data_IF_127113638010
#
_entry.id   IF_127113638010
#
_cell.length_a   1.000
_cell.length_b   1.000
_cell.length_c   1.000
_cell.angle_alpha   90.00
_cell.angle_beta   90.00
_cell.angle_gamma   90.00
#
_symmetry.space_group_name_H-M   'P 1'
#
loop_
_entity.id
_entity.type
_entity.pdbx_description
1 polymer ?
#
# COMPACT_ATOMS: atom_id res chain seq x y z
N UNK A 1 96.53 -17.00 -2.92
CA UNK A 1 95.03 -15.96 -2.76
C UNK A 1 94.77 -14.92 -4.06
N UNK A 2 93.64 -15.51 -3.91
CA UNK A 2 92.43 -14.99 -4.92
C UNK A 2 91.39 -15.01 -4.38
N UNK A 3 90.57 -13.81 -4.36
CA UNK A 3 89.22 -13.52 -3.74
C UNK A 3 87.51 -13.47 -4.65
N UNK A 4 86.57 -14.62 -4.92
CA UNK A 4 86.18 -14.85 -5.40
C UNK A 4 84.96 -13.74 -5.13
N UNK A 5 84.29 -12.83 -5.95
CA UNK A 5 82.93 -12.20 -5.48
C UNK A 5 81.86 -13.17 -5.71
N UNK A 6 81.08 -12.90 -4.58
CA UNK A 6 79.24 -13.79 -5.12
C UNK A 6 78.30 -12.73 -5.15
N UNK A 7 78.15 -12.72 -6.54
CA UNK A 7 76.77 -11.61 -6.70
C UNK A 7 75.61 -12.49 -6.46
N UNK A 8 74.84 -11.60 -5.55
CA UNK A 8 73.63 -12.41 -4.79
C UNK A 8 72.30 -11.38 -6.24
N UNK A 9 71.98 -12.45 -6.50
CA UNK A 9 70.88 -12.00 -7.55
C UNK A 9 69.97 -12.30 -6.82
N UNK A 10 68.82 -11.16 -6.47
CA UNK A 10 67.50 -10.95 -5.60
C UNK A 10 66.53 -11.20 -6.75
N UNK A 11 65.39 -12.17 -6.88
CA UNK A 11 64.33 -12.43 -7.48
C UNK A 11 63.53 -12.01 -6.84
N UNK A 12 62.67 -10.26 -7.30
CA UNK A 12 61.76 -9.45 -7.11
C UNK A 12 60.70 -10.67 -7.97
N UNK A 13 59.80 -11.13 -6.38
CA UNK A 13 58.37 -11.80 -7.30
C UNK A 13 57.39 -10.56 -7.00
N UNK A 14 56.50 -10.51 -8.39
CA UNK A 14 55.62 -9.58 -8.10
C UNK A 14 53.99 -10.47 -8.00
N UNK A 15 54.05 -10.25 -6.99
CA UNK A 15 52.52 -10.24 -6.59
C UNK A 15 51.33 -9.90 -7.25
N UNK A 16 50.46 -10.02 -7.88
CA UNK A 16 49.80 -9.82 -8.83
C UNK A 16 48.38 -9.86 -7.45
N UNK A 17 47.93 -8.82 -6.92
CA UNK A 17 46.67 -8.89 -6.42
C UNK A 17 45.95 -8.93 -7.54
N UNK A 18 44.84 -9.97 -7.95
CA UNK A 18 43.41 -9.98 -8.45
C UNK A 18 42.33 -9.43 -7.53
N UNK A 19 42.06 -8.29 -8.12
CA UNK A 19 41.53 -7.69 -7.56
C UNK A 19 39.82 -8.27 -8.08
N UNK A 20 39.00 -8.90 -6.78
CA UNK A 20 37.93 -9.53 -7.63
C UNK A 20 36.99 -8.48 -7.69
N UNK A 21 35.99 -8.05 -8.92
CA UNK A 21 34.71 -7.30 -8.36
C UNK A 21 34.11 -7.37 -7.42
N UNK A 22 33.86 -6.41 -6.32
CA UNK A 22 33.14 -6.05 -5.40
C UNK A 22 31.48 -6.10 -6.10
N UNK A 23 30.76 -6.96 -5.90
CA UNK A 23 29.34 -7.42 -5.79
C UNK A 23 28.91 -5.93 -5.43
N UNK A 24 28.80 -4.37 -6.01
CA UNK A 24 27.95 -3.48 -5.48
C UNK A 24 26.61 -3.88 -5.75
N UNK A 25 25.89 -3.98 -3.88
CA UNK A 25 25.02 -4.12 -3.62
C UNK A 25 23.91 -2.66 -4.09
N UNK A 26 23.36 -2.52 -5.16
CA UNK A 26 22.67 -1.58 -5.77
C UNK A 26 21.43 -1.33 -4.33
N UNK A 27 22.34 -0.10 -3.67
CA UNK A 27 22.10 0.55 -3.34
C UNK A 27 20.58 1.66 -4.04
N UNK A 28 19.46 1.09 -4.18
CA UNK A 28 18.58 2.16 -4.90
C UNK A 28 18.65 3.78 -3.90
N UNK A 29 19.93 4.36 -4.05
CA UNK A 29 19.58 5.66 -3.90
C UNK A 29 18.42 5.93 -4.71
N UNK A 30 17.29 6.82 -3.83
CA UNK A 30 16.21 7.39 -4.39
C UNK A 30 16.93 9.05 -4.49
N UNK A 31 17.36 8.72 -5.30
CA UNK A 31 17.58 10.14 -5.90
C UNK A 31 16.54 11.18 -5.69
N UNK A 32 16.01 12.18 -4.90
CA UNK A 32 14.90 13.00 -4.89
C UNK A 32 15.81 14.04 -6.14
N UNK A 33 15.16 13.92 -7.39
CA UNK A 33 14.79 14.92 -7.86
C UNK A 33 14.18 15.87 -7.52
N UNK A 34 14.57 17.37 -6.86
CA UNK A 34 13.68 18.08 -6.40
C UNK A 34 13.10 19.05 -7.69
N UNK A 35 12.57 19.09 -8.63
CA UNK A 35 11.68 19.27 -9.23
C UNK A 35 10.95 20.59 -8.72
N UNK A 36 10.63 22.00 -8.94
CA UNK A 36 10.17 23.10 -8.22
C UNK A 36 9.18 22.38 -7.65
N UNK A 37 8.91 21.45 -7.00
CA UNK A 37 7.85 20.89 -6.16
C UNK A 37 6.42 22.05 -6.36
N UNK A 38 4.96 21.60 -7.22
CA UNK A 38 3.88 22.45 -6.85
C UNK A 38 3.69 22.83 -5.50
N UNK A 39 4.44 24.04 -4.44
CA UNK A 39 4.04 24.15 -3.11
C UNK A 39 2.55 24.17 -2.57
N UNK A 40 1.37 24.36 -4.03
CA UNK A 40 0.34 24.49 -3.72
C UNK A 40 -0.46 23.32 -3.02
N UNK A 41 -1.08 23.22 -1.91
CA UNK A 41 -1.95 22.30 -1.33
C UNK A 41 -3.18 21.93 -2.38
N UNK A 42 -2.86 22.36 -4.07
CA UNK A 42 -4.10 22.40 -4.38
C UNK A 42 -4.26 20.81 -5.33
N UNK A 43 -5.08 20.05 -5.96
CA UNK A 43 -5.45 18.74 -6.27
C UNK A 43 -4.47 18.43 -7.34
N UNK A 44 -5.03 19.92 -8.42
CA UNK A 44 -3.47 19.98 -9.64
C UNK A 44 -2.03 19.66 -9.38
N UNK A 45 -1.52 19.79 -8.11
CA UNK A 45 -0.44 19.28 -7.06
C UNK A 45 -0.28 18.02 -6.49
N UNK A 46 -1.39 17.59 -6.87
CA UNK A 46 -1.40 16.60 -5.78
C UNK A 46 -0.18 15.02 -6.32
N UNK A 47 0.69 14.22 -5.20
CA UNK A 47 1.32 13.50 -5.67
C UNK A 47 0.85 11.71 -5.77
N UNK A 48 -0.52 12.05 -4.48
CA UNK A 48 -1.25 10.73 -4.07
C UNK A 48 -2.29 11.34 -3.86
N UNK A 49 -3.71 10.75 -4.38
CA UNK A 49 -4.83 10.58 -4.50
C UNK A 49 -5.64 9.32 -4.02
N UNK A 50 -6.57 9.44 -2.85
CA UNK A 50 -7.38 8.46 -2.49
C UNK A 50 -8.91 8.96 -2.21
N UNK A 51 -9.58 8.08 -3.20
CA UNK A 51 -10.73 8.27 -3.30
C UNK A 51 -11.96 7.65 -2.08
N UNK A 52 -12.70 8.34 -2.13
CA UNK A 52 -13.78 7.61 -1.04
C UNK A 52 -15.12 7.72 -1.41
N UNK A 53 -16.25 7.17 -1.40
CA UNK A 53 -17.63 7.34 -1.38
C UNK A 53 -18.14 7.49 -0.20
N UNK A 54 -19.37 8.61 0.04
CA UNK A 54 -20.17 8.70 1.48
C UNK A 54 -21.17 8.08 0.46
N UNK A 55 -22.23 7.20 1.72
CA UNK A 55 -23.59 6.86 1.80
C UNK A 55 -24.42 7.56 0.70
N UNK A 56 -24.52 8.61 0.57
CA UNK A 56 -25.41 9.88 0.02
C UNK A 56 -24.82 9.79 -1.67
N UNK A 57 -23.50 9.16 -2.21
CA UNK A 57 -23.32 8.92 -3.04
C UNK A 57 -22.30 10.29 -3.24
N UNK A 58 -21.65 11.23 -2.12
CA UNK A 58 -20.80 11.95 -2.60
C UNK A 58 -18.99 11.29 -2.41
N UNK A 59 -18.59 11.81 -4.14
CA UNK A 59 -17.37 11.40 -3.79
C UNK A 59 -16.53 12.15 -2.35
N UNK A 60 -15.47 11.35 -1.86
CA UNK A 60 -14.20 12.55 -2.14
C UNK A 60 -13.09 12.14 -1.97
N UNK A 61 -12.37 12.92 -2.08
CA UNK A 61 -10.86 13.03 -2.33
C UNK A 61 -10.07 13.67 -1.51
N UNK A 62 -8.92 12.44 -0.84
CA UNK A 62 -8.27 13.38 0.22
C UNK A 62 -6.42 12.95 -0.59
N UNK A 63 -6.04 14.02 -0.31
CA UNK A 63 -4.67 14.09 -1.20
C UNK A 63 -3.53 14.73 -0.48
N UNK A 64 -2.01 14.14 -0.92
CA UNK A 64 -1.09 14.86 -0.62
C UNK A 64 -0.46 15.84 -1.34
N UNK A 65 -0.45 17.04 -0.98
CA UNK A 65 0.52 18.39 -1.96
C UNK A 65 1.32 19.34 -0.94
N UNK A 66 2.37 19.92 -1.70
CA UNK A 66 3.14 20.70 -1.17
C UNK A 66 3.34 20.35 0.51
N UNK A 67 3.49 19.33 0.76
CA UNK A 67 3.78 19.09 2.47
C UNK A 67 2.61 18.98 3.34
N UNK A 68 1.45 18.77 2.52
CA UNK A 68 0.17 18.85 3.30
C UNK A 68 -1.30 18.08 2.65
N UNK A 69 -1.66 17.82 3.52
CA UNK A 69 -3.01 17.31 3.61
C UNK A 69 -4.40 17.83 2.99
N UNK A 70 -4.86 17.59 1.76
CA UNK A 70 -6.18 18.40 1.49
C UNK A 70 -7.38 17.65 1.29
N UNK A 71 -8.37 17.69 1.37
CA UNK A 71 -9.71 17.29 1.11
C UNK A 71 -10.69 18.16 0.32
N UNK A 72 -11.36 17.20 -0.59
CA UNK A 72 -12.64 17.84 -1.22
C UNK A 72 -13.66 16.84 -1.71
N UNK A 73 -14.83 17.44 -2.14
CA UNK A 73 -15.88 16.52 -2.22
C UNK A 73 -16.67 16.95 -3.94
N UNK A 74 -17.08 15.95 -4.63
CA UNK A 74 -17.84 16.12 -5.68
C UNK A 74 -19.28 15.68 -5.27
N UNK A 75 -20.33 16.09 -6.07
CA UNK A 75 -21.42 15.90 -5.91
C UNK A 75 -22.14 15.32 -7.47
N UNK A 76 -21.40 15.09 -8.14
CA UNK A 76 -21.14 15.06 -10.12
C UNK A 76 -20.53 13.73 -10.61
N UNK A 77 -19.88 12.95 -9.63
CA UNK A 77 -18.93 12.16 -9.94
C UNK A 77 -17.79 12.56 -10.55
N UNK A 78 -16.98 13.09 -9.92
CA UNK A 78 -15.89 14.23 -10.23
C UNK A 78 -15.64 14.89 -11.42
N UNK A 79 -16.53 16.02 -11.99
CA UNK A 79 -16.69 16.41 -12.67
C UNK A 79 -16.27 18.03 -12.07
N UNK A 80 -16.91 17.98 -10.92
CA UNK A 80 -16.30 19.15 -10.13
C UNK A 80 -16.05 19.05 -8.66
N UNK A 81 -15.40 19.67 -8.24
CA UNK A 81 -15.41 19.64 -6.87
C UNK A 81 -15.32 20.92 -5.67
N UNK A 82 -15.93 20.44 -5.13
CA UNK A 82 -15.63 21.91 -3.81
C UNK A 82 -14.43 22.57 -3.16
N UNK A 83 -14.31 23.41 -2.73
CA UNK A 83 -13.23 24.42 -2.50
C UNK A 83 -12.61 23.20 -1.36
N UNK A 84 -11.27 23.19 -1.41
CA UNK A 84 -10.60 22.05 -0.59
C UNK A 84 -10.39 22.65 0.50
N UNK A 85 -10.73 21.70 1.68
CA UNK A 85 -10.29 21.73 2.70
C UNK A 85 -8.58 21.28 3.05
N UNK A 86 -7.72 21.96 3.93
CA UNK A 86 -6.52 21.75 4.26
C UNK A 86 -6.32 21.23 5.56
N UNK A 87 -6.18 19.80 5.84
CA UNK A 87 -6.31 19.39 6.95
C UNK A 87 -4.98 19.60 8.12
N UNK A 88 -4.16 20.10 7.47
CA UNK A 88 -2.49 20.06 7.92
C UNK A 88 -2.22 21.04 7.47
N UNK A 89 -2.13 21.88 8.87
CA UNK A 89 -1.20 23.48 9.45
C UNK A 89 -0.30 23.06 10.08
N UNK A 90 1.33 23.30 10.08
CA UNK A 90 1.47 24.06 9.11
C UNK A 90 2.17 22.22 7.85
N UNK A 91 3.15 22.79 7.17
CA UNK A 91 3.62 22.27 6.58
C UNK A 91 4.47 20.85 7.44
N UNK A 92 3.82 19.65 6.68
CA UNK A 92 4.97 18.14 7.50
C UNK A 92 5.99 17.49 6.26
N UNK A 93 6.72 16.79 6.52
CA UNK A 93 7.49 16.08 5.88
C UNK A 93 6.48 14.70 6.20
N UNK A 94 5.77 14.55 4.76
CA UNK A 94 4.93 13.59 4.62
C UNK A 94 5.43 12.49 4.43
N UNK A 95 4.91 11.03 4.79
CA UNK A 95 5.86 9.74 3.88
C UNK A 95 5.11 9.67 2.59
N UNK A 96 6.28 9.95 1.38
CA UNK A 96 5.72 9.85 0.30
C UNK A 96 5.91 8.75 -0.24
N UNK A 97 6.57 7.44 0.49
CA UNK A 97 6.69 6.15 -0.31
C UNK A 97 5.57 5.78 -1.00
N UNK A 98 6.26 4.71 -1.61
CA UNK A 98 5.51 4.33 -2.87
C UNK A 98 4.24 3.60 -2.79
N UNK A 99 4.19 2.98 -1.37
CA UNK A 99 3.22 2.59 -1.30
C UNK A 99 2.19 3.15 0.23
N UNK A 100 2.96 4.40 0.34
CA UNK A 100 2.13 5.46 1.21
C UNK A 100 1.53 6.38 1.08
N UNK A 101 0.18 6.97 1.46
CA UNK A 101 -0.71 7.89 1.14
C UNK A 101 -1.62 8.07 1.97
N UNK A 102 -2.54 8.73 1.77
CA UNK A 102 -3.69 9.72 3.12
C UNK A 102 -4.58 8.16 2.60
N UNK A 103 -5.22 7.85 3.63
CA UNK A 103 -6.88 7.09 3.68
C UNK A 103 -7.40 7.66 4.16
N UNK A 104 -8.77 8.17 3.92
CA UNK A 104 -9.90 8.21 4.12
C UNK A 104 -11.14 7.20 3.92
N UNK A 105 -11.85 7.29 4.76
CA UNK A 105 -13.14 6.37 4.89
C UNK A 105 -14.15 7.36 5.36
N UNK A 106 -15.32 7.03 4.60
CA UNK A 106 -16.46 7.11 5.16
C UNK A 106 -17.54 6.60 5.81
N UNK A 107 -18.23 7.03 7.13
CA UNK A 107 -19.41 5.93 7.90
C UNK A 107 -20.67 6.68 7.02
N UNK A 108 -21.26 5.64 7.43
CA UNK A 108 -22.99 5.53 6.90
C UNK A 108 -23.89 6.45 7.52
N UNK A 109 -23.22 8.05 8.29
CA UNK A 109 -24.20 8.71 9.02
C UNK A 109 -22.88 9.92 8.13
N UNK A 110 -22.29 9.76 7.30
CA UNK A 110 -21.43 11.28 6.25
C UNK A 110 -20.42 11.29 7.31
N UNK A 111 -19.71 10.62 8.70
CA UNK A 111 -18.79 11.01 9.24
C UNK A 111 -17.37 10.76 8.63
N UNK A 112 -16.48 11.55 8.55
CA UNK A 112 -15.08 10.92 7.98
C UNK A 112 -14.09 10.79 8.52
N UNK A 113 -13.27 9.66 8.33
CA UNK A 113 -12.12 9.61 9.25
C UNK A 113 -10.87 9.71 8.09
N UNK A 114 -9.69 10.19 8.73
CA UNK A 114 -8.22 9.85 7.56
C UNK A 114 -6.92 10.10 8.24
N UNK A 115 -6.46 8.98 8.02
CA UNK A 115 -5.43 8.59 8.36
C UNK A 115 -4.05 9.13 7.12
N UNK A 116 -2.87 9.38 7.78
CA UNK A 116 -1.82 9.55 6.98
C UNK A 116 -0.32 9.68 7.36
N UNK A 117 0.78 9.12 7.10
CA UNK A 117 1.78 8.95 7.72
C UNK A 117 3.06 10.34 7.66
N UNK A 118 3.74 10.48 8.68
CA UNK A 118 4.74 11.22 8.47
C UNK A 118 5.77 11.09 9.03
N UNK A 119 7.36 11.15 8.51
CA UNK A 119 8.75 11.57 8.75
C UNK A 119 8.56 12.12 10.10
N UNK A 120 9.45 12.04 11.00
CA UNK A 120 10.20 12.27 12.41
C UNK A 120 11.18 13.20 12.32
N UNK A 121 11.87 12.49 11.54
CA UNK A 121 13.25 12.81 11.52
C UNK A 121 13.64 12.04 9.80
N UNK A 122 15.43 12.03 9.67
CA UNK A 122 15.86 11.91 8.85
C UNK A 122 16.44 10.51 8.34
N UNK A 123 16.35 9.77 9.72
CA UNK A 123 16.29 8.24 9.35
C UNK A 123 14.79 7.53 8.93
N UNK A 124 13.91 8.42 8.39
CA UNK A 124 12.45 7.77 8.10
C UNK A 124 12.03 7.19 9.22
N UNK A 125 11.59 7.72 10.02
CA UNK A 125 10.88 7.12 11.16
C UNK A 125 9.64 7.41 11.26
N UNK A 126 8.47 6.50 10.68
CA UNK A 126 7.05 6.99 10.69
C UNK A 126 6.70 7.32 11.67
N UNK A 127 5.51 8.26 12.04
CA UNK A 127 4.37 8.06 12.35
C UNK A 127 3.19 8.18 11.73
N UNK A 128 2.15 7.41 12.65
CA UNK A 128 0.72 7.40 11.61
C UNK A 128 0.15 8.33 12.66
N UNK A 129 -0.54 9.33 11.74
CA UNK A 129 -1.64 10.36 12.28
C UNK A 129 -3.25 10.07 11.77
N UNK A 130 -3.57 10.42 12.48
CA UNK A 130 -5.32 10.36 12.31
C UNK A 130 -6.18 11.44 13.01
N UNK A 131 -7.37 12.03 12.16
CA UNK A 131 -8.04 12.96 12.46
C UNK A 131 -9.24 12.57 11.45
N UNK A 132 -10.40 13.17 11.73
CA UNK A 132 -11.84 13.50 11.81
C UNK A 132 -12.35 14.62 11.20
N UNK A 133 -13.94 14.40 10.59
CA UNK A 133 -14.62 15.93 10.32
C UNK A 133 -15.88 14.83 10.72
N UNK A 134 -16.47 15.71 11.41
CA UNK A 134 -18.00 15.48 12.25
C UNK A 134 -18.84 16.74 11.54
N UNK A 135 -18.34 17.24 11.10
CA UNK A 135 -19.20 18.27 10.02
C UNK A 135 -19.74 18.38 9.03
N UNK A 136 -19.57 16.85 7.91
CA UNK A 136 -19.48 16.77 6.38
C UNK A 136 -18.46 17.60 5.35
N UNK A 137 -17.05 17.34 6.32
CA UNK A 137 -15.93 17.58 5.98
C UNK A 137 -15.86 19.02 5.67
N UNK A 138 -16.51 19.51 6.28
CA UNK A 138 -15.77 21.22 6.15
C UNK A 138 -14.94 21.85 7.55
N UNK A 139 -14.21 21.07 8.06
CA UNK A 139 -13.55 21.14 9.25
C UNK A 139 -12.81 19.96 9.65
N UNK A 140 -11.87 19.54 10.09
CA UNK A 140 -11.14 18.44 10.51
C UNK A 140 -10.59 18.81 12.01
N UNK A 141 -10.88 17.79 13.36
CA UNK A 141 -9.84 17.99 14.04
C UNK A 141 -8.73 17.81 13.77
N UNK A 142 -7.68 18.21 14.61
CA UNK A 142 -6.33 18.43 14.99
C UNK A 142 -5.82 16.72 14.46
N UNK A 143 -5.04 16.67 13.35
CA UNK A 143 -4.58 15.26 13.11
C UNK A 143 -3.51 14.91 14.52
N UNK A 144 -3.73 13.72 15.05
CA UNK A 144 -2.93 13.45 16.56
C UNK A 144 -2.33 11.88 16.31
N UNK A 145 -1.26 11.21 16.74
CA UNK A 145 -0.71 9.86 17.14
C UNK A 145 -1.74 8.87 17.19
N UNK A 146 -1.84 8.15 16.49
CA UNK A 146 -2.75 6.98 16.29
C UNK A 146 -2.24 6.31 18.07
N UNK A 147 -0.93 5.97 18.41
CA UNK A 147 -0.70 5.40 19.26
C UNK A 147 0.37 6.27 19.87
N UNK A 148 0.58 6.61 21.38
CA UNK A 148 1.30 7.47 22.04
C UNK A 148 3.00 6.70 22.01
N UNK A 149 2.87 5.47 21.81
CA UNK A 149 4.47 4.35 21.34
C UNK A 149 5.16 5.28 20.19
N UNK A 150 6.62 5.61 20.29
CA UNK A 150 7.18 6.14 19.90
C UNK A 150 8.38 5.38 18.98
N UNK A 151 8.14 4.01 18.48
CA UNK A 151 8.71 3.54 17.28
C UNK A 151 8.01 4.13 16.14
N UNK A 152 8.57 3.18 14.99
CA UNK A 152 8.16 4.11 13.46
C UNK A 152 6.94 3.25 13.63
N UNK A 153 5.90 4.02 12.79
CA UNK A 153 4.86 3.53 12.61
C UNK A 153 4.32 3.69 11.12
N UNK A 154 4.11 3.18 10.06
CA UNK A 154 3.80 3.72 8.34
C UNK A 154 2.53 2.54 7.91
N UNK A 155 2.43 2.51 6.74
CA UNK A 155 1.62 1.96 6.21
C UNK A 155 -0.12 1.76 6.67
N UNK A 156 -0.51 2.71 6.85
CA UNK A 156 -1.72 2.07 7.85
C UNK A 156 -2.94 2.05 7.16
N UNK A 157 -3.79 1.44 7.78
CA UNK A 157 -5.15 0.95 6.91
C UNK A 157 -6.46 1.40 7.44
N UNK A 158 -7.64 2.26 7.22
CA UNK A 158 -8.46 2.71 8.22
C UNK A 158 -9.91 1.82 6.89
N UNK A 159 -10.89 1.65 7.92
CA UNK A 159 -12.35 1.72 7.61
C UNK A 159 -13.49 1.76 8.79
N UNK A 160 -14.77 1.61 8.30
CA UNK A 160 -15.59 1.74 8.65
C UNK A 160 -16.48 0.65 8.76
N UNK A 161 -16.50 -0.50 10.11
CA UNK A 161 -17.62 -1.47 10.13
C UNK A 161 -18.85 -0.89 9.83
N UNK A 162 -19.97 -1.74 9.44
CA UNK A 162 -21.35 -1.63 9.41
C UNK A 162 -22.06 -0.55 10.64
N UNK A 163 -21.54 -0.86 11.56
CA UNK A 163 -22.05 -0.28 12.71
C UNK A 163 -21.54 1.66 13.29
N UNK A 164 -20.51 1.42 12.26
CA UNK A 164 -19.74 3.23 12.73
C UNK A 164 -18.75 2.87 13.52
N UNK A 165 -17.76 2.09 13.81
CA UNK A 165 -16.94 1.64 14.57
C UNK A 165 -15.78 1.91 13.21
N UNK A 166 -14.88 2.53 13.74
CA UNK A 166 -13.39 2.78 13.22
C UNK A 166 -12.62 1.69 13.54
N UNK A 167 -12.09 0.98 12.68
CA UNK A 167 -10.91 -0.16 12.74
C UNK A 167 -9.62 0.77 11.93
N UNK A 168 -8.48 0.67 12.36
CA UNK A 168 -7.20 0.93 11.71
C UNK A 168 -6.52 0.11 12.16
N UNK A 169 -5.00 -0.69 11.04
CA UNK A 169 -4.37 -1.22 11.19
C UNK A 169 -2.96 -0.54 10.67
N UNK A 170 -1.68 -0.76 10.95
CA UNK A 170 -0.41 0.02 10.53
C UNK A 170 0.77 -1.17 11.11
N UNK A 171 1.73 -0.93 10.00
CA UNK A 171 2.98 -1.68 11.01
C UNK A 171 4.04 -0.32 11.31
N UNK A 172 4.03 -1.56 13.08
CA UNK A 172 5.22 -0.83 13.65
C UNK A 172 6.48 -1.42 14.25
N UNK A 173 7.27 -0.75 14.84
CA UNK A 173 8.77 -1.40 14.23
C UNK A 173 8.81 -1.45 16.38
N UNK A 174 8.23 -1.30 17.20
CA UNK A 174 8.32 -1.11 18.81
C UNK A 174 8.79 -2.70 19.26
N UNK A 175 8.41 -4.25 18.54
CA UNK A 175 9.07 -4.97 19.14
C UNK A 175 10.41 -5.49 18.42
N UNK A 176 11.15 -4.27 17.42
CA UNK A 176 11.98 -5.11 16.63
C UNK A 176 13.72 -4.61 18.12
N UNK A 177 13.58 -3.57 18.61
CA UNK A 177 14.44 -3.09 19.43
C UNK A 177 14.46 -3.91 20.74
N UNK A 178 13.68 -5.22 21.45
CA UNK A 178 13.30 -5.31 22.16
C UNK A 178 14.07 -7.59 21.88
N UNK A 179 13.55 -7.61 20.84
CA UNK A 179 13.83 -8.68 20.33
C UNK A 179 14.99 -8.98 19.94
N UNK A 180 15.89 -7.91 19.01
CA UNK A 180 17.49 -7.73 18.77
C UNK A 180 18.34 -7.80 20.23
N UNK A 181 17.60 -7.19 21.06
CA UNK A 181 18.42 -7.51 22.68
C UNK A 181 18.50 -8.35 23.38
N UNK A 182 17.56 -9.49 22.92
CA UNK A 182 17.21 -11.03 23.47
C UNK A 182 18.11 -11.73 22.48
N UNK A 183 18.53 -11.38 21.49
CA UNK A 183 19.13 -12.55 20.72
C UNK A 183 18.43 -12.54 19.59
N UNK A 184 17.27 -12.30 19.04
CA UNK A 184 15.96 -12.51 18.31
C UNK A 184 16.63 -12.24 16.80
N UNK A 185 16.18 -12.58 15.88
CA UNK A 185 16.28 -12.37 14.46
C UNK A 185 14.98 -11.65 14.23
N UNK A 186 15.18 -10.13 14.12
CA UNK A 186 13.85 -9.53 13.74
C UNK A 186 14.13 -8.44 12.58
N UNK A 187 13.76 -9.06 11.36
CA UNK A 187 13.88 -8.15 10.33
C UNK A 187 12.63 -7.29 9.72
N UNK A 188 11.44 -7.26 10.58
CA UNK A 188 10.72 -6.54 9.82
C UNK A 188 9.69 -5.85 11.14
N UNK A 189 8.59 -5.45 10.69
CA UNK A 189 7.54 -4.64 12.00
C UNK A 189 6.82 -5.79 12.24
N UNK A 190 5.81 -5.02 13.25
CA UNK A 190 4.60 -5.95 14.08
C UNK A 190 3.56 -4.93 12.85
N UNK A 191 2.32 -6.18 12.63
CA UNK A 191 1.14 -4.99 12.28
C UNK A 191 0.25 -4.94 13.80
N UNK A 192 -0.31 -4.25 13.56
CA UNK A 192 -1.19 -4.16 15.17
C UNK A 192 -2.38 -3.25 14.50
N UNK A 193 -3.13 -3.12 15.30
CA UNK A 193 -4.55 -2.66 14.83
C UNK A 193 -5.00 -2.17 16.11
N UNK A 194 -6.09 -0.73 16.05
CA UNK A 194 -6.99 -0.12 17.18
C UNK A 194 -8.36 -0.11 16.63
N UNK A 195 -8.96 0.39 17.30
CA UNK A 195 -10.87 0.59 17.11
C UNK A 195 -11.02 1.88 17.80
N UNK A 196 -12.22 2.64 17.28
CA UNK A 196 -12.83 3.69 17.86
C UNK A 196 -14.22 3.56 17.54
N UNK A 197 -14.67 3.52 18.79
CA UNK A 197 -16.77 3.68 18.92
C UNK A 197 -16.92 5.29 18.34
N UNK A 198 -15.99 6.40 18.68
CA UNK A 198 -16.64 7.50 18.94
C UNK A 198 -16.25 8.59 17.47
N UNK A 199 -16.33 7.95 16.32
CA UNK A 199 -15.73 8.11 15.15
C UNK A 199 -14.54 8.49 15.07
N UNK A 200 -13.62 8.20 15.56
CA UNK A 200 -12.08 8.40 15.69
C UNK A 200 -11.61 9.50 16.82
N UNK A 201 -12.29 9.84 17.61
CA UNK A 201 -11.99 10.44 18.03
C UNK A 201 -11.09 10.04 19.65
N UNK A 202 -11.22 8.78 19.73
CA UNK A 202 -10.32 7.98 20.73
C UNK A 202 -10.58 6.43 20.27
N UNK A 203 -9.27 6.18 20.53
CA UNK A 203 -8.62 4.71 19.87
C UNK A 203 -8.76 4.11 21.09
N UNK A 204 -8.93 2.51 20.93
CA UNK A 204 -8.36 1.46 21.85
C UNK A 204 -6.88 1.08 22.45
N UNK A 205 -6.43 0.69 23.29
CA UNK A 205 -4.64 0.50 22.95
C UNK A 205 -4.48 -0.45 21.73
N UNK A 206 -3.74 -0.16 21.44
CA UNK A 206 -2.89 -0.59 20.21
C UNK A 206 -2.83 -2.28 20.73
N UNK A 207 -2.90 -3.18 19.73
CA UNK A 207 -3.30 -4.97 20.04
C UNK A 207 -2.54 -5.33 18.50
N UNK A 208 -1.63 -6.17 19.18
CA UNK A 208 -0.78 -7.04 18.05
C UNK A 208 -1.83 -8.03 17.27
N UNK A 209 -1.51 -7.64 15.77
CA UNK A 209 -2.21 -8.98 14.89
C UNK A 209 -1.19 -10.05 14.14
N UNK A 210 -0.13 -9.44 14.05
CA UNK A 210 1.45 -10.81 13.48
C UNK A 210 2.66 -9.79 13.88
N UNK A 211 3.26 -10.67 14.30
CA UNK A 211 5.15 -9.90 14.28
C UNK A 211 5.70 -10.73 13.41
N UNK A 212 6.65 -9.97 13.44
CA UNK A 212 8.21 -9.81 12.99
C UNK A 212 7.20 -10.30 10.97
N UNK A 213 6.94 -8.88 10.34
CA UNK A 213 6.14 -8.82 8.84
C UNK A 213 6.81 -8.04 8.29
N UNK A 214 6.78 -8.05 7.01
CA UNK A 214 7.59 -6.72 6.02
C UNK A 214 6.46 -5.51 6.05
N UNK A 215 8.22 -4.62 6.76
CA UNK A 215 7.78 -3.29 7.25
C UNK A 215 7.65 -2.85 6.32
N UNK A 216 7.40 -2.80 5.17
CA UNK A 216 7.35 -1.44 3.72
C UNK A 216 6.26 -2.04 2.79
N UNK A 217 5.21 -2.48 3.03
CA UNK A 217 3.94 -2.78 1.75
C UNK A 217 2.83 -2.28 2.55
N UNK A 218 1.85 -1.75 1.88
CA UNK A 218 0.29 -1.21 2.09
C UNK A 218 -0.01 -2.43 2.37
N UNK A 219 -1.01 -2.01 3.54
CA UNK A 219 -1.94 -3.40 3.51
C UNK A 219 -3.42 -3.10 3.18
N UNK A 220 -3.87 -4.19 2.76
CA UNK A 220 -4.90 -4.35 1.89
C UNK A 220 -6.46 -4.51 3.34
N UNK A 221 -7.36 -3.68 3.43
CA UNK A 221 -8.12 -4.07 4.33
C UNK A 221 -9.50 -4.50 3.45
N UNK A 222 -10.91 -5.29 4.09
CA UNK A 222 -12.08 -5.17 3.49
C UNK A 222 -12.79 -6.03 5.25
N UNK A 223 -13.89 -5.81 5.24
CA UNK A 223 -15.04 -6.34 6.25
C UNK A 223 -15.58 -6.94 5.52
N UNK A 224 -15.83 -8.05 5.91
CA UNK A 224 -16.37 -9.24 5.90
C UNK A 224 -18.32 -9.07 5.85
N UNK A 225 -18.85 -9.98 5.58
CA UNK A 225 -20.44 -9.77 5.51
C UNK A 225 -20.75 -9.69 6.97
N UNK A 226 -20.38 -9.85 8.23
CA UNK A 226 -20.80 -9.57 9.42
C UNK A 226 -20.16 -8.51 10.00
N UNK A 227 -19.28 -7.73 9.07
CA UNK A 227 -18.73 -6.22 9.98
C UNK A 227 -17.46 -7.04 9.80
N UNK A 228 -16.47 -7.53 10.04
CA UNK A 228 -15.27 -8.28 10.65
C UNK A 228 -14.40 -7.88 9.55
N UNK A 229 -13.19 -7.44 10.54
CA UNK A 229 -11.83 -7.05 9.48
C UNK A 229 -11.13 -8.22 8.87
N UNK A 230 -10.70 -7.72 7.73
CA UNK A 230 -9.66 -8.81 7.07
C UNK A 230 -8.59 -8.19 6.33
N UNK A 231 -7.25 -8.24 6.93
CA UNK A 231 -6.44 -7.65 6.59
C UNK A 231 -5.37 -8.63 5.65
N UNK A 232 -5.34 -8.15 4.40
CA UNK A 232 -3.86 -8.51 3.57
C UNK A 232 -3.07 -7.66 3.98
N UNK A 233 -1.73 -8.46 4.17
CA UNK A 233 -0.13 -8.13 4.51
C UNK A 233 1.04 -8.83 3.87
N UNK A 234 2.07 -8.43 3.86
CA UNK A 234 2.86 -9.26 3.62
C UNK A 234 4.01 -9.56 4.66
N UNK A 235 3.72 -11.17 5.07
CA UNK A 235 4.26 -11.78 5.80
C UNK A 235 5.97 -12.08 5.87
N UNK A 236 6.62 -11.93 6.98
CA UNK A 236 7.96 -13.04 6.42
C UNK A 236 7.56 -14.36 7.34
N UNK A 237 7.78 -15.44 6.65
CA UNK A 237 7.53 -16.69 7.05
C UNK A 237 9.19 -17.33 7.43
N UNK A 238 9.48 -18.54 7.72
CA UNK A 238 10.70 -18.94 7.90
C UNK A 238 11.76 -19.34 6.53
N UNK A 239 12.94 -19.34 7.15
CA UNK A 239 13.85 -19.13 6.27
C UNK A 239 14.10 -17.24 5.26
N UNK A 240 13.32 -16.23 6.19
CA UNK A 240 13.16 -15.26 5.37
C UNK A 240 12.03 -14.01 4.17
N UNK A 241 11.01 -15.83 4.02
CA UNK A 241 10.33 -15.66 2.72
C UNK A 241 9.48 -14.56 2.95
N UNK A 242 9.16 -13.76 2.13
CA UNK A 242 8.33 -12.23 2.29
C UNK A 242 7.23 -12.50 1.27
N UNK A 243 6.40 -13.41 1.70
CA UNK A 243 5.31 -13.93 1.27
C UNK A 243 4.22 -13.04 1.22
N UNK A 244 3.20 -13.14 0.77
CA UNK A 244 1.57 -12.20 1.11
C UNK A 244 0.46 -13.38 1.64
N UNK A 245 0.30 -12.29 3.16
CA UNK A 245 -0.61 -13.17 3.75
C UNK A 245 -1.85 -12.41 4.26
N UNK A 246 -2.88 -12.98 4.86
CA UNK A 246 -4.22 -12.50 5.65
C UNK A 246 -3.97 -12.92 7.23
N UNK A 247 -4.83 -12.08 7.74
CA UNK A 247 -5.75 -12.75 8.88
C UNK A 247 -7.14 -12.37 8.57
N UNK A 248 -7.77 -13.13 9.31
CA UNK A 248 -9.73 -12.36 9.56
C UNK A 248 -9.70 -12.43 11.15
N UNK A 249 -10.85 -11.94 11.21
CA UNK A 249 -11.03 -11.33 12.53
C UNK A 249 -12.18 -11.83 13.10
N UNK A 250 -12.51 -12.39 14.35
CA UNK A 250 -13.74 -13.11 14.70
C UNK A 250 -14.59 -12.15 15.02
N UNK A 251 -14.52 -10.72 15.55
CA UNK A 251 -14.83 -9.73 15.79
C UNK A 251 -13.92 -8.66 15.63
N UNK A 252 -14.29 -7.65 15.85
CA UNK A 252 -13.18 -6.15 15.59
C UNK A 252 -12.26 -5.99 16.47
N UNK A 253 -12.04 -7.07 17.68
CA UNK A 253 -10.86 -6.90 18.65
C UNK A 253 -10.25 -8.64 18.15
N UNK A 254 -10.33 -9.68 17.86
CA UNK A 254 -9.75 -11.13 18.07
C UNK A 254 -9.48 -11.40 16.75
N UNK A 255 -7.99 -10.99 16.00
CA UNK A 255 -7.42 -11.69 15.38
C UNK A 255 -7.29 -12.78 15.27
N UNK A 256 -7.22 -13.67 14.15
CA UNK A 256 -7.61 -15.46 13.63
C UNK A 256 -5.97 -15.61 13.75
N UNK A 257 -6.07 -17.00 12.83
CA UNK A 257 -4.47 -17.22 12.62
C UNK A 257 -4.01 -16.35 10.75
N UNK A 258 -2.25 -16.59 10.96
CA UNK A 258 -2.08 -15.94 9.71
C UNK A 258 -2.38 -17.08 8.53
N UNK A 259 -3.04 -16.74 7.52
CA UNK A 259 -3.00 -17.33 6.55
C UNK A 259 -1.91 -17.21 5.20
N UNK A 260 -1.20 -17.83 4.37
CA UNK A 260 0.02 -17.52 3.79
C UNK A 260 -1.21 -17.64 2.23
N UNK A 261 -1.28 -16.90 1.44
CA UNK A 261 -2.01 -16.55 0.55
C UNK A 261 -1.59 -17.51 -0.78
N UNK A 262 -0.51 -17.31 -0.72
CA UNK A 262 0.59 -18.28 -1.81
C UNK A 262 1.88 -18.65 -1.36
N UNK A 263 2.23 -19.66 -2.01
CA UNK A 263 3.95 -19.88 -1.66
C UNK A 263 4.60 -19.69 -2.58
N UNK A 264 4.94 -18.02 -2.82
CA UNK A 264 5.82 -17.85 -3.75
C UNK A 264 7.22 -18.22 -3.55
N UNK A 265 7.91 -18.05 -2.34
CA UNK A 265 9.46 -18.39 -2.00
C UNK A 265 10.05 -16.89 -2.33
N UNK A 266 9.67 -15.97 -2.29
CA UNK A 266 10.16 -14.56 -2.04
C UNK A 266 11.41 -14.05 -1.33
N UNK A 267 12.34 -14.19 -1.49
CA UNK A 267 13.64 -13.84 0.05
C UNK A 267 14.01 -13.25 -0.93
N UNK A 268 14.20 -12.05 0.14
CA UNK A 268 14.88 -10.30 -0.40
C UNK A 268 15.11 -9.73 0.96
N UNK A 269 16.65 -9.08 0.99
CA UNK A 269 16.29 -8.68 2.12
C UNK A 269 16.46 -6.67 1.75
N UNK A 270 15.36 -6.07 1.05
CA UNK A 270 15.07 -5.16 0.95
C UNK A 270 13.11 -4.78 0.62
N UNK A 271 12.88 -3.30 0.60
CA UNK A 271 11.80 -2.85 0.52
C UNK A 271 11.37 -2.55 -0.93
N UNK A 272 10.42 -3.76 -1.58
CA UNK A 272 10.11 -3.58 -2.37
C UNK A 272 8.82 -2.60 -3.20
N UNK A 273 8.47 -2.15 -1.20
CA UNK A 273 7.03 -1.32 -1.79
C UNK A 273 5.58 -2.13 -2.57
N UNK A 274 5.58 -3.36 -2.74
CA UNK A 274 4.51 -4.33 -3.16
C UNK A 274 3.74 -4.88 -2.21
N UNK A 275 2.71 -3.81 -1.73
CA UNK A 275 1.94 -4.49 -0.73
C UNK A 275 0.61 -5.31 -1.77
N UNK A 276 -0.40 -6.02 -0.96
CA UNK A 276 -1.28 -6.12 -1.59
C UNK A 276 -2.70 -5.70 -1.86
N UNK A 277 -3.91 -6.32 -2.85
CA UNK A 277 -5.21 -5.35 -2.68
C UNK A 277 -5.86 -6.79 -2.41
N UNK A 278 -7.37 -6.07 -1.70
CA UNK A 278 -8.10 -7.54 -1.28
C UNK A 278 -9.38 -6.79 -1.48
N UNK A 279 -10.19 -7.56 -1.74
CA UNK A 279 -11.70 -6.72 -1.49
C UNK A 279 -12.49 -8.58 -0.97
N UNK A 280 -13.64 -7.98 -0.63
CA UNK A 280 -14.63 -9.58 -0.71
C UNK A 280 -15.56 -9.59 -1.22
N UNK A 281 -16.33 -9.73 -2.47
CA UNK A 281 -17.40 -10.18 -2.80
C UNK A 281 -19.02 -9.99 -1.78
N UNK A 282 -20.42 -10.01 -2.14
CA UNK A 282 -21.27 -10.01 -1.52
C UNK A 282 -21.55 -11.73 -1.16
N UNK A 283 -21.28 -12.52 -1.94
CA UNK A 283 -21.00 -13.83 -2.12
C UNK A 283 -19.93 -14.62 -0.98
N UNK A 284 -19.16 -13.45 -0.37
CA UNK A 284 -18.35 -13.83 1.01
C UNK A 284 -17.05 -14.53 0.47
N UNK A 285 -16.78 -14.82 -0.89
CA UNK A 285 -15.66 -15.00 -1.32
C UNK A 285 -14.58 -13.76 -1.12
N UNK A 286 -13.42 -14.11 -0.70
CA UNK A 286 -12.17 -13.01 -1.05
C UNK A 286 -11.57 -13.28 -1.75
N UNK A 287 -11.11 -12.16 -2.67
CA UNK A 287 -10.22 -11.84 -3.79
C UNK A 287 -8.88 -10.75 -3.39
N UNK A 288 -7.90 -11.61 -3.30
CA UNK A 288 -6.67 -10.89 -3.43
C UNK A 288 -5.60 -11.30 -4.80
N UNK A 289 -4.99 -10.03 -5.00
CA UNK A 289 -4.28 -9.65 -5.96
C UNK A 289 -2.86 -8.90 -5.14
N UNK A 290 -1.66 -9.54 -5.92
CA UNK A 290 -0.50 -8.99 -5.11
C UNK A 290 0.89 -9.17 -6.78
N UNK A 291 1.83 -8.65 -6.30
CA UNK A 291 2.97 -8.82 -6.94
C UNK A 291 4.20 -9.47 -6.32
N UNK A 292 4.47 -10.49 -7.11
CA UNK A 292 6.16 -11.15 -6.68
C UNK A 292 6.89 -11.06 -7.16
N UNK A 293 8.42 -11.37 -6.87
CA UNK A 293 9.36 -11.88 -7.90
C UNK A 293 10.18 -13.12 -6.86
N UNK A 294 9.06 -14.07 -6.24
CA UNK A 294 9.93 -15.14 -5.56
C UNK A 294 10.27 -16.00 -6.71
N UNK A 295 11.19 -17.19 -5.93
CA UNK A 295 11.56 -18.41 -6.54
C UNK A 295 10.58 -19.04 -7.50
N UNK A 296 9.44 -19.21 -7.01
CA UNK A 296 8.04 -20.35 -7.41
C UNK A 296 7.48 -19.37 -8.85
N UNK A 297 7.15 -18.37 -8.35
CA UNK A 297 6.61 -17.23 -9.84
C UNK A 297 7.40 -15.90 -9.78
N UNK A 298 7.10 -15.14 -10.87
CA UNK A 298 7.52 -13.64 -10.99
C UNK A 298 5.83 -13.44 -11.78
N UNK A 299 5.88 -11.67 -11.10
CA UNK A 299 4.71 -10.68 -11.70
C UNK A 299 3.52 -10.46 -10.72
N UNK A 300 2.22 -10.20 -11.49
CA UNK A 300 1.65 -10.17 -10.26
C UNK A 300 0.70 -11.47 -10.68
N UNK A 301 -0.74 -11.44 -9.65
CA UNK A 301 -1.23 -12.69 -9.61
C UNK A 301 -2.34 -12.22 -8.88
N UNK A 302 -3.26 -13.66 -9.21
CA UNK A 302 -4.76 -13.33 -8.36
C UNK A 302 -5.13 -14.21 -8.30
N UNK A 303 -5.14 -14.95 -6.69
CA UNK A 303 -6.50 -16.30 -6.28
C UNK A 303 -7.59 -15.52 -5.19
N UNK A 304 -8.45 -16.46 -5.24
CA UNK A 304 -9.95 -16.30 -4.54
C UNK A 304 -9.92 -17.45 -3.21
N UNK A 305 -10.41 -17.01 -2.36
CA UNK A 305 -10.50 -18.25 -0.81
C UNK A 305 -11.88 -18.05 -0.93
N UNK A 306 -12.85 -19.02 -0.28
CA UNK A 306 -14.38 -19.62 -0.22
C UNK A 306 -14.38 -20.28 0.87
N UNK A 307 -13.49 -20.27 1.94
CA UNK A 307 -13.49 -20.54 3.17
C UNK A 307 -12.82 -19.53 4.18
N UNK A 308 -13.13 -18.18 3.68
CA UNK A 308 -12.75 -17.35 5.18
C UNK A 308 -11.64 -17.17 4.92
N UNK A 309 -10.45 -17.04 4.07
CA UNK A 309 -9.11 -16.86 4.08
C UNK A 309 -7.87 -18.31 4.54
N UNK A 310 -8.62 -19.34 4.85
CA UNK A 310 -7.98 -20.49 5.24
C UNK A 310 -7.52 -20.92 3.79
N UNK A 311 -7.54 -21.84 2.57
CA UNK A 311 -6.80 -21.73 1.42
C UNK A 311 -7.16 -20.67 0.56
N UNK A 312 -6.52 -21.03 -0.53
CA UNK A 312 -6.73 -19.96 -1.76
C UNK A 312 -6.64 -20.99 -3.25
N UNK A 313 -7.38 -20.58 -4.12
CA UNK A 313 -7.08 -21.16 -5.18
C UNK A 313 -5.27 -21.00 -5.85
N UNK A 314 -5.02 -21.87 -7.01
CA UNK A 314 -3.50 -21.92 -7.46
C UNK A 314 -3.79 -20.48 -8.69
N UNK A 315 -2.67 -19.83 -8.08
CA UNK A 315 -2.72 -18.13 -8.52
C UNK A 315 -2.33 -17.99 -9.70
N UNK A 316 -3.63 -17.48 -10.47
CA UNK A 316 -3.73 -16.86 -11.80
C UNK A 316 -3.26 -15.39 -12.10
N UNK A 317 -2.04 -15.83 -13.80
CA UNK A 317 -0.94 -14.76 -13.70
C UNK A 317 -1.89 -13.71 -14.63
N UNK A 318 -1.36 -12.59 -14.14
CA UNK A 318 -2.55 -11.07 -14.17
C UNK A 318 -0.88 -10.18 -14.95
N UNK A 319 -1.33 -9.59 -16.10
CA UNK A 319 -0.71 -8.83 -16.86
C UNK A 319 0.99 -9.33 -17.50
N UNK A 320 1.85 -8.59 -18.45
CA UNK A 320 2.49 -8.45 -18.88
C UNK A 320 3.79 -9.12 -18.34
N UNK A 321 4.40 -9.55 -17.52
CA UNK A 321 5.60 -10.10 -17.13
C UNK A 321 7.12 -8.97 -18.01
N UNK A 322 7.29 -8.98 -19.05
CA UNK A 322 7.96 -8.65 -19.53
C UNK A 322 7.71 -6.36 -19.89
N UNK A 323 6.39 -6.09 -19.21
CA UNK A 323 5.71 -4.54 -19.08
C UNK A 323 5.98 -4.40 -17.93
N UNK A 324 6.55 -5.06 -16.87
CA UNK A 324 6.97 -4.70 -15.38
C UNK A 324 5.42 -4.57 -14.56
N UNK A 325 4.29 -5.78 -14.82
CA UNK A 325 3.14 -5.55 -14.08
C UNK A 325 3.12 -5.04 -12.76
N UNK A 326 2.45 -4.08 -12.03
CA UNK A 326 2.59 -3.44 -10.87
C UNK A 326 1.27 -2.81 -10.32
N UNK A 327 1.28 -2.70 -9.02
CA UNK A 327 0.45 -1.63 -8.19
C UNK A 327 -1.17 -2.23 -8.59
N UNK A 328 -1.52 -3.53 -8.30
CA UNK A 328 -2.97 -4.23 -8.55
C UNK A 328 -3.83 -3.24 -7.26
N UNK A 329 -5.09 -3.29 -7.97
CA UNK A 329 -6.04 -3.12 -7.55
C UNK A 329 -7.13 -4.09 -7.56
N UNK A 330 -7.96 -4.44 -6.84
CA UNK A 330 -9.19 -5.22 -7.12
C UNK A 330 -10.48 -4.79 -6.38
N UNK A 331 -11.68 -4.89 -6.73
CA UNK A 331 -12.60 -4.08 -6.16
C UNK A 331 -13.87 -5.20 -6.42
N UNK A 332 -14.96 -5.80 -5.37
CA UNK A 332 -16.06 -5.95 -5.94
C UNK A 332 -16.87 -4.95 -6.05
N UNK A 333 -17.95 -4.82 -7.35
CA UNK A 333 -18.65 -3.80 -7.08
C UNK A 333 -19.77 -3.77 -8.09
N UNK A 334 -20.80 -3.22 -8.35
CA UNK A 334 -22.18 -3.64 -8.48
C UNK A 334 -22.65 -4.69 -10.13
N UNK A 335 -21.35 -4.49 -10.97
CA UNK A 335 -21.16 -5.74 -11.93
C UNK A 335 -20.58 -6.61 -12.20
N UNK A 336 -19.93 -7.06 -10.51
CA UNK A 336 -18.87 -8.34 -9.91
C UNK A 336 -17.63 -7.62 -9.58
N UNK A 337 -16.55 -8.37 -10.15
CA UNK A 337 -15.25 -7.97 -9.76
C UNK A 337 -14.48 -6.72 -11.11
N UNK A 338 -13.84 -6.17 -10.35
CA UNK A 338 -12.84 -5.10 -11.19
C UNK A 338 -11.53 -5.23 -11.17
N UNK A 339 -10.29 -5.39 -11.82
CA UNK A 339 -8.93 -5.23 -11.37
C UNK A 339 -8.39 -4.10 -12.43
N UNK A 340 -7.49 -3.54 -11.34
CA UNK A 340 -6.53 -2.78 -12.54
C UNK A 340 -5.42 -2.64 -11.93
N UNK A 341 -4.31 -2.52 -13.07
CA UNK A 341 -3.24 -2.48 -12.60
C UNK A 341 -2.07 -1.63 -13.80
N UNK A 342 -0.89 -1.41 -13.31
CA UNK A 342 0.18 -0.26 -14.46
C UNK A 342 1.36 -1.29 -14.90
N UNK A 343 1.56 -0.91 -15.92
CA UNK A 343 2.41 -1.63 -17.03
C UNK A 343 3.07 -0.65 -17.80
N UNK A 344 4.31 -0.82 -17.66
CA UNK A 344 5.44 0.09 -18.93
C UNK A 344 6.32 -0.55 -19.80
N UNK A 345 5.94 -0.29 -21.03
CA UNK A 345 6.46 -0.76 -22.53
C UNK A 345 7.43 -0.19 -22.79
N UNK A 346 7.90 1.01 -22.04
CA UNK A 346 9.80 1.48 -22.06
C UNK A 346 9.47 2.84 -23.11
N UNK A 347 8.07 3.08 -22.87
CA UNK A 347 7.82 4.82 -23.38
C UNK A 347 6.62 5.26 -22.41
N UNK A 348 6.06 4.29 -21.74
CA UNK A 348 4.65 4.98 -21.42
C UNK A 348 3.96 4.15 -20.64
N UNK A 349 2.78 4.67 -19.36
CA UNK A 349 2.64 3.66 -18.33
C UNK A 349 1.02 3.55 -19.02
N UNK A 350 0.59 2.90 -18.78
CA UNK A 350 -0.47 1.59 -18.78
C UNK A 350 -1.55 1.41 -17.87
N UNK A 351 -2.80 2.00 -17.33
CA UNK A 351 -3.74 1.31 -16.55
C UNK A 351 -4.75 0.48 -17.23
N UNK A 352 -4.18 -0.86 -16.68
CA UNK A 352 -5.04 -2.20 -17.01
C UNK A 352 -6.06 -2.71 -16.82
N UNK A 353 -7.08 -3.18 -17.40
CA UNK A 353 -8.26 -3.44 -16.46
C UNK A 353 -8.75 -4.95 -17.22
N UNK A 354 -8.75 -5.73 -16.24
CA UNK A 354 -9.95 -7.05 -16.48
C UNK A 354 -10.71 -7.19 -15.74
N UNK A 355 -12.37 -7.55 -15.92
CA UNK A 355 -13.67 -7.74 -15.06
C UNK A 355 -14.40 -9.18 -15.02
N UNK A 356 -14.73 -9.50 -13.64
CA UNK A 356 -15.49 -11.11 -13.77
C UNK A 356 -16.50 -10.77 -13.09
N UNK A 357 -17.41 -11.38 -13.96
CA UNK A 357 -18.98 -11.00 -13.72
C UNK A 357 -19.71 -12.59 -13.27
N UNK A 358 -18.44 -13.96 -12.57
CA UNK A 358 -18.62 -14.79 -12.11
C UNK A 358 -17.72 -14.79 -10.76
N UNK A 359 -18.21 -14.32 -10.03
CA UNK A 359 -17.06 -14.47 -8.63
C UNK A 359 -15.78 -14.81 -8.68
N UNK A 360 -15.02 -14.24 -9.64
CA UNK A 360 -13.37 -14.33 -10.08
C UNK A 360 -13.12 -15.94 -10.56
N UNK A 361 -14.34 -16.54 -11.47
CA UNK A 361 -14.33 -18.05 -12.00
C UNK A 361 -13.51 -17.61 -13.15
N UNK A 362 -14.14 -16.94 -14.09
CA UNK A 362 -13.70 -16.42 -15.10
C UNK A 362 -13.13 -14.66 -15.34
N UNK A 363 -12.20 -14.28 -16.22
CA UNK A 363 -12.15 -12.78 -16.61
C UNK A 363 -12.22 -12.90 -17.68
N UNK A 364 -12.48 -11.36 -18.29
CA UNK A 364 -12.36 -10.47 -19.63
C UNK A 364 -10.50 -10.59 -19.73
N UNK A 365 -10.26 -10.74 -21.05
CA UNK A 365 -9.32 -9.93 -21.70
C UNK A 365 -8.67 -9.01 -20.76
N UNK A 366 -7.14 -8.35 -20.57
CA UNK A 366 -6.49 -7.67 -20.41
C UNK A 366 -6.70 -6.26 -21.59
N UNK A 367 -7.59 -5.16 -21.01
CA UNK A 367 -7.85 -3.88 -22.04
C UNK A 367 -7.01 -2.78 -21.42
N UNK A 368 -6.15 -1.88 -21.78
CA UNK A 368 -5.81 -0.64 -21.52
C UNK A 368 -7.24 0.48 -21.55
N UNK A 369 -7.06 1.18 -20.56
CA UNK A 369 -8.41 2.15 -19.96
C UNK A 369 -7.76 3.81 -19.87
N UNK A 370 -6.36 3.77 -19.73
CA UNK A 370 -5.64 4.68 -19.33
C UNK A 370 -4.44 4.85 -19.39
N UNK A 371 -3.88 5.83 -19.93
CA UNK A 371 -1.97 6.10 -20.58
C UNK A 371 -1.31 7.53 -19.45
N UNK A 372 -0.01 7.10 -19.87
CA UNK A 372 0.59 8.23 -19.63
C UNK A 372 2.13 8.15 -19.89
N UNK A 373 2.64 9.32 -20.64
CA UNK A 373 4.37 8.98 -20.85
C UNK A 373 4.82 9.60 -19.65
N UNK A 374 4.53 10.34 -18.33
CA UNK A 374 4.71 11.39 -17.02
C UNK A 374 4.73 10.00 -16.21
N UNK A 375 5.38 10.31 -14.72
CA UNK A 375 5.06 9.92 -13.48
C UNK A 375 3.51 9.94 -13.03
N UNK A 376 3.12 8.96 -12.77
CA UNK A 376 1.87 8.77 -12.02
C UNK A 376 1.79 8.25 -10.83
N UNK A 377 0.50 8.31 -9.87
CA UNK A 377 0.54 7.21 -9.26
C UNK A 377 -0.11 5.96 -9.27
N UNK A 378 -0.42 5.23 -7.89
CA UNK A 378 -1.46 4.36 -8.66
C UNK A 378 -2.30 4.01 -9.23
N UNK A 379 -3.06 3.42 -9.98
CA UNK A 379 -4.56 3.35 -10.20
C UNK A 379 -5.60 3.00 -8.75
N UNK A 380 -6.52 3.24 -8.62
CA UNK A 380 -6.95 2.98 -7.83
C UNK A 380 -8.68 2.98 -8.42
N UNK A 381 -9.37 2.22 -7.42
CA UNK A 381 -10.68 1.99 -8.17
C UNK A 381 -11.64 2.49 -6.40
N UNK A 382 -12.68 2.62 -6.91
CA UNK A 382 -13.94 2.45 -6.33
C UNK A 382 -15.41 2.85 -7.02
N UNK A 383 -16.37 2.39 -5.78
CA UNK A 383 -17.81 2.59 -6.15
C UNK A 383 -18.65 3.20 -5.42
N UNK A 384 -19.40 3.70 -6.16
CA UNK A 384 -20.65 3.98 -5.52
C UNK A 384 -21.65 3.41 -4.82
N UNK A 385 -21.70 2.01 -5.48
CA UNK A 385 -23.04 0.73 -4.89
C UNK A 385 -23.52 1.15 -6.34
N UNK A 386 -23.43 1.62 -7.64
CA UNK A 386 -24.05 1.59 -8.90
C UNK A 386 -22.78 1.64 -10.00
N UNK A 387 -21.56 2.05 -9.97
CA UNK A 387 -20.67 1.79 -10.69
C UNK A 387 -19.19 2.20 -10.05
N UNK A 388 -18.47 1.54 -10.71
CA UNK A 388 -17.18 1.50 -10.36
C UNK A 388 -16.45 2.53 -11.27
N UNK A 389 -15.20 2.98 -10.58
CA UNK A 389 -14.94 4.14 -11.10
C UNK A 389 -12.74 3.90 -10.74
N UNK A 390 -12.89 4.43 -12.06
CA UNK A 390 -10.87 4.53 -11.70
C UNK A 390 -10.48 5.79 -11.45
N UNK A 391 -9.83 6.00 -10.65
CA UNK A 391 -9.28 7.25 -9.78
C UNK A 391 -7.54 7.12 -9.68
N UNK A 392 -7.34 7.84 -10.64
CA UNK A 392 -5.82 7.77 -10.69
C UNK A 392 -5.03 9.26 -11.29
N UNK A 393 -3.83 9.70 -10.86
CA UNK A 393 -3.50 10.96 -10.43
C UNK A 393 -2.22 11.02 -11.79
N UNK A 394 -2.05 11.71 -12.90
CA UNK A 394 -0.75 12.08 -13.37
C UNK A 394 -0.15 12.99 -12.97
N UNK A 395 1.36 13.41 -13.19
CA UNK A 395 2.13 14.59 -12.82
C UNK A 395 1.77 15.20 -14.80
N UNK A 396 1.52 14.67 -15.60
CA UNK A 396 1.16 15.63 -17.24
C UNK A 396 -0.21 16.00 -17.17
N UNK A 397 -1.38 16.03 -17.22
CA UNK A 397 -2.47 15.39 -17.13
C UNK A 397 -3.54 16.15 -16.14
N UNK A 398 -2.84 15.76 -14.42
CA UNK A 398 -3.74 15.54 -13.43
C UNK A 398 -4.53 14.81 -13.17
N UNK A 399 -5.77 15.24 -12.42
CA UNK A 399 -6.11 13.67 -11.50
C UNK A 399 -7.36 13.14 -12.67
N UNK A 400 -7.52 12.16 -12.88
CA UNK A 400 -8.29 11.46 -13.73
C UNK A 400 -9.26 11.01 -12.90
N UNK A 401 -10.71 10.81 -12.77
CA UNK A 401 -11.74 9.96 -12.32
C UNK A 401 -13.03 9.65 -13.46
N UNK A 402 -12.68 8.17 -13.44
CA UNK A 402 -14.03 8.09 -14.66
C UNK A 402 -14.56 6.42 -14.40
N UNK A 403 -15.68 6.53 -15.34
CA UNK A 403 -16.86 5.20 -14.68
C UNK A 403 -15.90 3.86 -16.12
N UNK A 404 -16.16 3.10 -15.55
CA UNK A 404 -15.61 1.63 -15.75
C UNK A 404 -16.72 1.08 -16.43
N UNK A 405 -16.70 1.36 -17.96
CA UNK A 405 -17.68 0.80 -18.74
C UNK A 405 -17.54 -1.08 -18.63
N UNK A 406 -18.60 -1.69 -18.39
CA UNK A 406 -19.21 -3.00 -18.41
C UNK A 406 -18.68 -3.56 -20.00
N UNK A 407 -17.41 -4.46 -20.15
CA UNK A 407 -17.83 -4.87 -21.88
C UNK A 407 -18.85 -5.34 -22.03
N UNK A 408 -19.76 -5.49 -23.12
CA UNK A 408 -21.42 -6.07 -23.56
C UNK A 408 -21.00 -7.07 -23.80
#
# INVERSE_FOLDING_TARGET
MTFARLALRTALTATVLAALPGLAAAQMSHQHTSEAACEEALLRCATKVTPAFGPDGTLWLAWMAGGRISVASSKDQGKSFSTSVQVTEPQLDLDWGPDARPKIAVDARGGIALAFSIFRDKAFNGQVLITRSTDGGRSFAPPKPITANNASQRFEAIGFDPAGTVFAAWLDKRNRAPAQQNGQTYDGAALFFATSRDGGETYSDARIVADNTCECCRLGLAFDGNGHPVVAFRNIFEGGVRDHAIVTFADLGSPGEVHRVSRDDWQIAACPHHGPSLTISPEGTYHVTWYTNGKARKGLFYAQSRDGGKTFTDPLPVGQVNRGPSRPQIIAGPDGLAMVWKEFDGTKTSVNLMTSHDDGATWSKPRAIADTNDASDHPLLVSDGRQTYLSWMTKADGYHFQAIEAEP
#
